data_IF_137910188552
#
_entry.id   IF_137910188552
#
_cell.length_a   1.000
_cell.length_b   1.000
_cell.length_c   1.000
_cell.angle_alpha   90.00
_cell.angle_beta   90.00
_cell.angle_gamma   90.00
#
_symmetry.space_group_name_H-M   'P 1'
#
loop_
_entity.id
_entity.type
_entity.pdbx_description
1 polymer ?
#
# COMPACT_ATOMS: atom_id res chain seq x y z
N UNK A 1 19.61 57.30 -16.27
CA UNK A 1 19.04 58.07 -14.95
C UNK A 1 18.08 57.38 -14.76
N UNK A 2 18.00 55.96 -13.89
CA UNK A 2 18.19 54.91 -12.53
C UNK A 2 17.15 54.02 -12.39
N UNK A 3 17.83 52.46 -12.98
CA UNK A 3 18.26 51.66 -12.22
C UNK A 3 16.99 51.60 -10.71
N UNK A 4 16.74 50.24 -10.44
CA UNK A 4 17.22 49.29 -9.60
C UNK A 4 15.89 48.22 -9.60
N UNK A 5 15.39 46.91 -9.09
CA UNK A 5 16.52 45.88 -9.58
C UNK A 5 16.26 44.22 -9.41
N UNK A 6 16.19 43.79 -10.59
CA UNK A 6 15.67 42.35 -10.72
C UNK A 6 16.26 41.60 -8.99
N UNK A 7 15.55 40.62 -8.73
CA UNK A 7 16.21 39.33 -7.93
C UNK A 7 16.43 37.95 -8.49
N UNK A 8 17.24 38.06 -9.13
CA UNK A 8 17.78 36.98 -9.93
C UNK A 8 18.44 36.02 -8.74
N UNK A 9 17.41 35.17 -7.86
CA UNK A 9 18.48 34.69 -6.93
C UNK A 9 18.84 33.14 -7.93
N UNK A 10 20.22 33.25 -7.75
CA UNK A 10 21.75 32.19 -8.75
C UNK A 10 20.94 30.86 -7.83
N UNK A 11 20.66 30.33 -8.97
CA UNK A 11 20.64 28.33 -8.94
C UNK A 11 21.24 27.52 -8.26
N UNK A 12 22.96 28.34 -7.74
CA UNK A 12 24.12 27.74 -8.35
C UNK A 12 25.05 27.64 -6.94
N UNK A 13 24.62 27.69 -5.66
CA UNK A 13 25.69 27.37 -4.54
C UNK A 13 24.33 26.49 -3.33
N UNK A 14 24.30 25.46 -3.68
CA UNK A 14 23.81 25.00 -2.69
C UNK A 14 24.57 23.45 -3.10
N UNK A 15 25.97 22.76 -2.02
CA UNK A 15 26.41 21.92 -2.05
C UNK A 15 26.06 20.36 -1.62
N UNK A 16 26.29 19.60 -1.73
CA UNK A 16 25.57 17.96 -1.52
C UNK A 16 25.95 17.81 0.13
N UNK A 17 26.12 18.63 0.73
CA UNK A 17 26.71 18.35 2.47
C UNK A 17 25.96 18.67 3.46
N UNK A 18 24.30 19.46 3.40
CA UNK A 18 23.70 19.38 4.28
C UNK A 18 22.74 18.61 4.46
N UNK A 19 22.39 17.36 4.16
CA UNK A 19 21.57 16.48 4.55
C UNK A 19 22.19 15.64 6.08
N UNK A 20 22.56 16.30 6.73
CA UNK A 20 23.67 15.20 7.49
C UNK A 20 23.01 14.72 9.02
N UNK A 21 21.45 15.57 9.63
CA UNK A 21 21.12 15.12 10.14
C UNK A 21 19.25 14.83 10.47
N UNK A 22 18.83 13.84 10.88
CA UNK A 22 17.34 13.20 10.94
C UNK A 22 16.21 14.28 11.28
N UNK A 23 16.94 15.59 11.96
CA UNK A 23 16.46 16.96 12.17
C UNK A 23 15.78 17.95 10.85
N UNK A 24 16.96 18.04 10.19
CA UNK A 24 16.65 18.61 8.83
C UNK A 24 15.64 17.92 7.73
N UNK A 25 15.48 16.74 7.82
CA UNK A 25 14.26 15.86 7.05
C UNK A 25 13.18 16.30 7.75
N UNK A 26 13.01 16.23 9.08
CA UNK A 26 12.13 16.47 10.23
C UNK A 26 11.45 17.92 9.37
N UNK A 27 12.06 19.07 9.63
CA UNK A 27 11.72 20.39 9.22
C UNK A 27 11.36 20.20 7.61
N UNK A 28 11.84 19.52 6.89
CA UNK A 28 11.76 19.55 5.32
C UNK A 28 9.98 18.63 5.43
N UNK A 29 9.62 17.87 6.00
CA UNK A 29 8.94 17.04 6.30
C UNK A 29 7.36 18.41 6.34
N UNK A 30 7.66 18.76 7.47
CA UNK A 30 6.56 19.91 8.09
C UNK A 30 6.29 21.04 7.22
N UNK A 31 7.61 21.69 6.53
CA UNK A 31 7.33 23.14 5.65
C UNK A 31 6.10 22.97 4.67
N UNK A 32 6.86 21.27 3.78
CA UNK A 32 5.86 21.02 2.82
C UNK A 32 4.85 20.37 3.20
N UNK A 33 4.40 20.30 4.12
CA UNK A 33 3.06 20.31 4.68
C UNK A 33 2.24 21.33 4.79
N UNK A 34 3.01 22.60 4.81
CA UNK A 34 2.31 24.04 4.08
C UNK A 34 1.93 24.75 3.23
N UNK A 35 3.14 23.89 2.21
CA UNK A 35 3.01 24.42 0.92
C UNK A 35 1.73 24.02 -0.01
N UNK A 36 1.91 22.13 0.15
CA UNK A 36 0.67 21.63 0.16
C UNK A 36 -1.33 21.65 0.34
N UNK A 37 -0.71 22.55 1.17
CA UNK A 37 -2.16 23.30 1.87
C UNK A 37 -2.52 24.63 1.11
N UNK A 38 -1.82 25.64 0.62
CA UNK A 38 -1.98 26.65 0.09
C UNK A 38 -2.18 26.12 -1.30
N UNK A 39 -1.74 25.23 -1.91
CA UNK A 39 -2.48 25.19 -3.40
C UNK A 39 -3.76 24.77 -3.67
N UNK A 40 -4.66 24.35 -2.60
CA UNK A 40 -5.52 23.83 -2.18
C UNK A 40 -6.81 25.02 -2.72
N UNK A 41 -6.71 26.19 -2.10
CA UNK A 41 -6.99 27.50 -1.90
C UNK A 41 -7.48 28.24 -3.56
N UNK A 42 -6.77 27.51 -4.55
CA UNK A 42 -7.01 28.41 -5.68
C UNK A 42 -7.67 27.47 -7.14
N UNK A 43 -8.33 26.21 -6.86
CA UNK A 43 -8.73 25.64 -7.92
C UNK A 43 -10.55 25.63 -7.23
N UNK A 44 -10.76 26.05 -6.37
CA UNK A 44 -12.58 26.30 -5.82
C UNK A 44 -13.61 27.36 -6.60
N UNK A 45 -12.79 28.09 -7.68
CA UNK A 45 -13.56 29.03 -8.42
C UNK A 45 -13.84 28.44 -9.94
N UNK A 46 -13.99 27.19 -10.00
CA UNK A 46 -15.72 27.21 -10.92
C UNK A 46 -16.45 26.53 -11.05
N UNK A 47 -17.52 26.15 -11.60
CA UNK A 47 -18.35 24.95 -12.05
C UNK A 47 -19.68 24.41 -11.14
N UNK A 48 -20.36 25.44 -11.02
CA UNK A 48 -21.84 24.82 -10.76
C UNK A 48 -22.85 24.12 -11.97
N UNK A 49 -24.35 23.80 -11.40
CA UNK A 49 -25.39 23.44 -12.62
C UNK A 49 -25.64 21.79 -12.97
N UNK A 50 -26.11 21.22 -11.85
CA UNK A 50 -27.23 20.35 -12.36
C UNK A 50 -28.00 19.62 -13.01
N UNK A 51 -27.98 18.01 -13.35
CA UNK A 51 -29.37 17.60 -13.98
C UNK A 51 -29.86 16.27 -13.03
N UNK A 52 -31.09 15.94 -12.84
CA UNK A 52 -31.57 14.67 -11.82
C UNK A 52 -31.88 13.57 -13.27
N UNK A 53 -32.25 12.80 -13.15
CA UNK A 53 -32.38 11.60 -13.71
C UNK A 53 -33.14 10.20 -13.24
N UNK A 54 -34.41 10.07 -12.69
CA UNK A 54 -35.05 9.33 -11.99
C UNK A 54 -34.62 7.60 -12.27
N UNK A 55 -35.07 7.02 -10.72
CA UNK A 55 -34.73 5.36 -10.85
C UNK A 55 -36.06 4.56 -10.56
N UNK A 56 -36.10 3.50 -11.36
CA UNK A 56 -36.84 2.62 -11.61
C UNK A 56 -36.96 1.55 -10.78
N UNK A 57 -37.75 1.33 -9.69
CA UNK A 57 -37.74 -0.15 -8.77
C UNK A 57 -38.18 -1.35 -9.78
N UNK A 58 -37.55 -2.59 -9.58
CA UNK A 58 -38.39 -3.53 -9.82
C UNK A 58 -37.45 -4.16 -8.46
N UNK A 59 -38.52 -4.73 -8.03
CA UNK A 59 -38.60 -5.96 -6.98
C UNK A 59 -38.58 -7.30 -7.35
N UNK A 60 -37.87 -8.24 -7.16
CA UNK A 60 -38.01 -9.47 -7.38
C UNK A 60 -37.80 -10.16 -5.90
N UNK A 61 -38.84 -10.93 -5.47
CA UNK A 61 -38.90 -12.05 -4.24
C UNK A 61 -37.98 -13.34 -5.21
N UNK A 62 -37.14 -13.68 -4.41
CA UNK A 62 -36.87 -15.25 -4.20
C UNK A 62 -36.94 -15.94 -2.79
N UNK A 63 -38.01 -17.01 -3.21
CA UNK A 63 -38.46 -17.91 -2.15
C UNK A 63 -37.30 -18.51 -1.59
N UNK A 64 -36.57 -18.63 -0.10
CA UNK A 64 -35.72 -19.83 0.72
C UNK A 64 -36.67 -21.07 0.82
N UNK A 65 -36.08 -22.19 0.17
CA UNK A 65 -36.63 -23.46 0.32
C UNK A 65 -35.48 -24.17 1.42
N UNK A 66 -35.24 -24.20 2.33
CA UNK A 66 -34.48 -24.95 2.94
C UNK A 66 -34.42 -26.60 2.99
N UNK A 67 -33.11 -26.97 2.59
CA UNK A 67 -33.53 -28.52 2.81
C UNK A 67 -32.19 -28.54 3.57
N UNK A 68 -32.50 -29.72 4.84
CA UNK A 68 -31.81 -30.04 5.41
C UNK A 68 -31.13 -30.90 5.09
N UNK A 69 -29.84 -31.29 5.00
CA UNK A 69 -28.55 -32.41 4.76
C UNK A 69 -28.13 -33.07 5.90
N UNK A 70 -28.55 -33.96 6.96
CA UNK A 70 -28.08 -34.73 7.85
C UNK A 70 -26.74 -35.81 7.04
N UNK A 71 -25.95 -35.43 6.42
CA UNK A 71 -24.96 -36.39 6.11
C UNK A 71 -24.55 -37.67 7.10
N UNK A 72 -24.46 -38.92 7.53
CA UNK A 72 -23.49 -39.21 8.35
C UNK A 72 -22.72 -40.12 8.06
N UNK A 73 -21.84 -40.06 8.29
CA UNK A 73 -20.90 -40.53 7.76
C UNK A 73 -20.28 -41.62 8.45
N UNK A 74 -20.89 -43.11 8.08
CA UNK A 74 -20.59 -44.15 9.06
C UNK A 74 -19.15 -44.90 8.48
N UNK A 75 -18.06 -45.14 9.60
CA UNK A 75 -16.77 -45.14 8.89
C UNK A 75 -16.97 -46.86 9.02
N UNK A 76 -16.77 -47.51 7.36
CA UNK A 76 -16.84 -49.26 7.85
C UNK A 76 -15.25 -49.53 8.21
N UNK A 77 -15.30 -50.72 9.49
CA UNK A 77 -13.49 -51.04 9.74
C UNK A 77 -13.57 -52.35 8.81
N UNK A 78 -12.58 -52.05 7.49
CA UNK A 78 -11.87 -53.35 6.99
C UNK A 78 -10.74 -53.36 7.64
N UNK A 79 -10.27 -54.41 8.24
CA UNK A 79 -9.19 -54.91 8.79
C UNK A 79 -8.08 -55.77 7.58
N UNK A 80 -6.72 -54.44 7.33
CA UNK A 80 -6.04 -55.36 6.89
C UNK A 80 -4.73 -54.93 7.56
N UNK A 81 -3.79 -56.12 7.86
CA UNK A 81 -2.52 -55.79 8.21
C UNK A 81 -1.77 -55.03 7.63
N UNK A 82 -1.21 -54.13 8.25
CA UNK A 82 0.10 -53.16 7.54
C UNK A 82 1.77 -54.19 7.37
N UNK A 83 2.51 -53.89 6.49
CA UNK A 83 3.56 -54.03 6.24
C UNK A 83 4.51 -53.66 7.60
N UNK A 84 5.30 -54.82 8.25
CA UNK A 84 6.66 -54.22 9.31
C UNK A 84 7.16 -53.43 8.55
N UNK A 85 7.55 -52.00 8.06
CA UNK A 85 8.69 -51.44 8.04
C UNK A 85 8.81 -50.49 8.89
N UNK A 86 10.24 -50.15 10.11
CA UNK A 86 10.06 -49.86 11.01
C UNK A 86 10.41 -48.10 10.83
N UNK A 87 8.74 -47.89 11.24
CA UNK A 87 8.30 -46.06 11.17
C UNK A 87 8.52 -45.61 12.57
N UNK A 88 9.87 -44.83 12.85
CA UNK A 88 9.73 -44.18 14.06
C UNK A 88 8.85 -43.11 14.21
N UNK A 89 7.80 -43.57 15.13
CA UNK A 89 6.91 -42.38 15.40
C UNK A 89 7.67 -41.46 16.18
N UNK A 90 7.94 -40.51 15.12
CA UNK A 90 8.16 -38.99 15.54
C UNK A 90 7.16 -38.72 16.72
N UNK A 91 7.91 -38.61 18.20
CA UNK A 91 7.59 -38.15 19.07
C UNK A 91 6.77 -36.67 18.73
N UNK A 92 5.48 -36.19 18.72
CA UNK A 92 5.21 -34.81 18.85
C UNK A 92 5.79 -34.53 20.19
N UNK A 93 6.50 -33.59 20.24
CA UNK A 93 7.00 -32.14 21.18
C UNK A 93 6.07 -31.39 21.39
N UNK A 94 5.54 -31.11 22.40
CA UNK A 94 4.57 -29.66 22.86
C UNK A 94 5.30 -29.30 23.84
N UNK A 95 6.06 -27.87 23.50
CA UNK A 95 6.99 -27.20 24.66
C UNK A 95 5.56 -26.15 25.26
N UNK A 96 5.61 -26.09 26.49
CA UNK A 96 5.31 -25.34 27.12
C UNK A 96 5.14 -23.94 27.05
N UNK A 97 4.36 -22.87 26.54
CA UNK A 97 4.30 -21.31 26.54
C UNK A 97 4.41 -21.00 27.92
N UNK A 98 5.15 -20.48 28.44
CA UNK A 98 5.19 -19.50 29.35
C UNK A 98 3.79 -18.67 29.10
N UNK A 99 3.46 -17.75 30.48
CA UNK A 99 2.31 -16.61 30.31
C UNK A 99 2.62 -15.68 29.80
N UNK A 100 3.84 -14.71 29.91
CA UNK A 100 4.79 -13.99 29.36
C UNK A 100 4.79 -13.81 27.97
N UNK A 101 5.26 -15.59 27.09
CA UNK A 101 5.36 -16.00 25.82
C UNK A 101 3.62 -15.68 25.34
N UNK A 102 2.93 -16.35 26.07
CA UNK A 102 1.90 -16.19 25.52
C UNK A 102 0.75 -14.96 25.46
N UNK A 103 1.42 -13.78 26.45
CA UNK A 103 0.98 -12.45 26.45
C UNK A 103 1.58 -11.53 25.21
N UNK A 104 3.03 -11.85 25.00
CA UNK A 104 3.79 -11.19 23.93
C UNK A 104 3.01 -12.06 22.57
N UNK A 105 2.81 -13.04 22.49
CA UNK A 105 1.88 -13.73 20.93
C UNK A 105 0.48 -13.06 21.46
N UNK A 106 -0.23 -12.91 22.43
CA UNK A 106 -1.79 -12.25 22.21
C UNK A 106 -1.36 -10.65 21.56
N UNK A 107 -0.34 -9.99 22.32
CA UNK A 107 -0.20 -8.79 22.11
C UNK A 107 0.36 -8.08 20.65
N UNK A 108 1.36 -8.84 20.02
CA UNK A 108 1.55 -9.12 18.66
C UNK A 108 0.62 -9.48 17.46
N UNK A 109 -0.78 -10.02 17.94
CA UNK A 109 -2.04 -9.85 17.02
C UNK A 109 -1.96 -8.36 16.21
N UNK A 110 -2.25 -7.27 17.24
CA UNK A 110 -2.50 -5.97 16.11
C UNK A 110 -0.96 -5.43 16.22
N UNK A 111 -0.86 -4.83 14.75
CA UNK A 111 0.39 -3.96 14.28
C UNK A 111 0.55 -3.31 15.07
N UNK A 112 1.41 -2.31 15.13
CA UNK A 112 2.09 -0.97 15.63
C UNK A 112 1.33 0.14 15.06
N UNK A 113 0.83 0.00 13.99
CA UNK A 113 -0.01 1.20 13.59
C UNK A 113 -1.61 1.14 14.09
N UNK A 114 -2.15 -0.35 13.77
CA UNK A 114 -3.20 -0.23 14.59
C UNK A 114 -2.77 -0.16 16.47
N UNK A 115 -2.41 -0.27 16.96
CA UNK A 115 -2.01 0.28 18.32
C UNK A 115 -2.44 1.66 18.46
N UNK A 116 -1.71 2.38 17.11
CA UNK A 116 -1.83 3.77 17.47
C UNK A 116 -2.90 4.22 17.48
N UNK A 117 -3.80 3.30 16.02
CA UNK A 117 -5.00 4.30 15.88
C UNK A 117 -6.17 3.87 17.07
N UNK A 118 -5.80 3.18 17.39
CA UNK A 118 -6.84 2.54 19.40
C UNK A 118 -6.58 3.67 19.45
N UNK A 119 -5.72 4.03 20.36
CA UNK A 119 -4.83 4.49 20.91
C UNK A 119 -5.57 6.61 20.38
N UNK A 120 -5.71 6.82 19.64
CA UNK A 120 -6.35 8.09 19.00
C UNK A 120 -7.48 8.60 18.96
N UNK A 121 -8.28 7.28 18.36
CA UNK A 121 -9.70 6.58 18.51
C UNK A 121 -10.41 7.15 19.73
N UNK A 122 -10.18 5.96 20.72
CA UNK A 122 -10.57 6.23 22.27
C UNK A 122 -9.96 7.38 22.88
N UNK A 123 -9.10 8.23 22.09
CA UNK A 123 -8.68 9.24 22.96
C UNK A 123 -9.69 10.36 22.64
N UNK A 124 -9.95 10.57 21.65
CA UNK A 124 -10.74 11.09 20.69
C UNK A 124 -12.38 11.02 21.12
N UNK A 125 -12.53 10.25 21.71
CA UNK A 125 -14.13 9.65 21.87
C UNK A 125 -14.28 10.00 23.72
N UNK A 126 -12.96 10.18 24.29
CA UNK A 126 -13.21 10.00 25.87
C UNK A 126 -12.65 12.25 25.80
N UNK A 127 -12.22 12.73 25.16
CA UNK A 127 -12.08 14.01 24.97
C UNK A 127 -13.19 14.73 24.70
N UNK A 128 -14.26 13.95 23.32
CA UNK A 128 -15.66 14.34 23.33
C UNK A 128 -17.02 14.48 24.59
N UNK A 129 -16.31 12.92 25.13
CA UNK A 129 -17.29 12.68 26.75
C UNK A 129 -17.00 13.69 27.79
N UNK A 130 -15.65 14.16 27.95
CA UNK A 130 -15.10 15.19 28.90
C UNK A 130 -16.03 16.51 28.72
N UNK A 131 -15.93 16.56 27.71
CA UNK A 131 -15.71 18.19 26.59
C UNK A 131 -18.15 18.54 26.75
N UNK A 132 -18.83 17.34 26.92
CA UNK A 132 -19.92 17.05 27.11
C UNK A 132 -20.21 16.42 28.26
N UNK A 133 -19.52 16.58 28.73
CA UNK A 133 -19.98 16.34 30.69
C UNK A 133 -20.83 15.13 30.61
N UNK A 134 -20.41 13.63 30.31
CA UNK A 134 -20.82 12.68 30.16
C UNK A 134 -19.35 11.82 30.45
N UNK A 135 -19.80 10.42 30.87
CA UNK A 135 -19.09 9.28 32.00
C UNK A 135 -17.91 9.00 30.79
N UNK A 136 -16.42 9.50 31.43
CA UNK A 136 -15.45 8.90 30.56
C UNK A 136 -15.27 7.35 30.08
N UNK A 137 -15.61 7.10 31.40
CA UNK A 137 -15.47 5.75 31.72
C UNK A 137 -16.82 4.61 30.68
N UNK A 138 -16.54 4.61 28.96
CA UNK A 138 -17.39 4.45 28.64
C UNK A 138 -17.48 2.67 28.46
N UNK A 139 -16.38 2.22 28.90
CA UNK A 139 -16.19 0.75 29.10
C UNK A 139 -16.81 0.01 29.47
N UNK A 140 -17.53 0.74 31.14
CA UNK A 140 -18.66 0.31 31.46
C UNK A 140 -20.26 0.74 30.82
N UNK A 141 -20.31 1.02 30.51
CA UNK A 141 -21.39 1.81 30.03
C UNK A 141 -22.62 0.52 29.53
N UNK A 142 -23.54 0.51 29.93
CA UNK A 142 -24.58 -0.91 29.03
C UNK A 142 -24.62 -0.36 27.54
N UNK A 143 -25.13 -1.27 27.04
CA UNK A 143 -24.62 -1.47 25.07
C UNK A 143 -26.09 0.19 24.78
N UNK A 144 -27.20 0.37 25.26
CA UNK A 144 -28.17 1.36 25.34
C UNK A 144 -27.36 2.62 25.14
N UNK A 145 -26.55 2.52 26.09
CA UNK A 145 -26.23 4.35 26.99
C UNK A 145 -24.90 4.40 26.01
N UNK A 146 -23.98 3.49 25.73
CA UNK A 146 -23.32 3.58 24.63
C UNK A 146 -23.58 3.63 23.29
N UNK A 147 -24.96 3.27 22.83
CA UNK A 147 -25.07 3.49 21.34
C UNK A 147 -26.05 4.91 21.27
N UNK A 148 -26.59 5.23 22.42
CA UNK A 148 -27.05 7.08 22.70
C UNK A 148 -25.83 7.57 22.62
N UNK A 149 -24.44 7.33 23.42
CA UNK A 149 -23.42 8.14 23.25
C UNK A 149 -22.67 8.31 21.68
N UNK A 150 -21.91 7.06 21.16
CA UNK A 150 -22.10 6.87 19.61
C UNK A 150 -23.14 7.97 18.81
N UNK A 151 -24.33 7.99 18.78
CA UNK A 151 -25.19 8.21 17.81
C UNK A 151 -25.14 9.89 17.88
N UNK A 152 -24.78 10.45 18.86
CA UNK A 152 -24.14 11.96 19.21
C UNK A 152 -23.18 12.12 18.68
N UNK A 153 -21.59 11.44 19.27
CA UNK A 153 -20.05 11.57 19.04
C UNK A 153 -20.03 11.73 17.49
N UNK A 154 -20.81 10.95 16.68
CA UNK A 154 -20.34 11.01 15.39
C UNK A 154 -20.89 12.01 14.01
N UNK A 155 -21.53 12.82 14.68
CA UNK A 155 -21.80 13.90 13.88
C UNK A 155 -20.97 15.04 13.98
N UNK A 156 -20.36 14.87 15.43
CA UNK A 156 -20.09 15.97 16.01
C UNK A 156 -18.23 15.71 15.92
N UNK A 157 -17.53 14.85 15.40
CA UNK A 157 -16.09 14.57 14.90
C UNK A 157 -15.42 15.75 14.20
N UNK A 158 -14.88 16.43 14.15
CA UNK A 158 -14.20 17.64 13.25
C UNK A 158 -12.48 17.04 13.66
N UNK A 159 -11.77 17.61 12.91
CA UNK A 159 -10.32 18.10 12.90
C UNK A 159 -9.98 19.22 13.68
N UNK A 160 -8.74 19.52 14.18
CA UNK A 160 -8.70 20.47 14.55
C UNK A 160 -8.33 21.87 13.79
N UNK A 161 -8.73 22.03 12.56
CA UNK A 161 -9.13 22.78 11.46
C UNK A 161 -10.92 22.95 11.41
N UNK A 162 -11.65 22.30 12.28
CA UNK A 162 -13.15 22.38 12.07
C UNK A 162 -13.20 21.73 11.11
N UNK A 163 -12.69 21.19 10.73
CA UNK A 163 -13.08 20.60 8.97
C UNK A 163 -13.55 18.94 9.55
N UNK A 164 -14.76 18.43 8.44
CA UNK A 164 -15.09 17.27 8.80
C UNK A 164 -13.59 16.32 8.81
N UNK A 165 -13.68 14.64 9.36
CA UNK A 165 -12.87 13.79 9.19
C UNK A 165 -13.05 13.41 8.01
N UNK A 166 -12.48 12.98 7.05
CA UNK A 166 -13.00 11.41 5.87
C UNK A 166 -13.20 10.50 6.50
N UNK A 167 -14.11 10.01 5.70
CA UNK A 167 -14.84 8.74 5.75
C UNK A 167 -13.62 7.57 6.34
N UNK A 168 -12.73 6.98 5.65
CA UNK A 168 -11.46 6.28 6.32
C UNK A 168 -11.22 6.67 7.69
N UNK A 169 -10.93 7.43 8.26
CA UNK A 169 -10.40 8.01 9.18
C UNK A 169 -12.01 8.28 10.32
N UNK A 170 -13.08 8.56 9.88
CA UNK A 170 -14.23 8.09 10.74
C UNK A 170 -14.45 6.61 10.83
N UNK A 171 -14.43 5.46 9.78
CA UNK A 171 -14.22 4.26 9.60
C UNK A 171 -13.63 4.15 10.84
N UNK A 172 -12.02 4.22 10.98
CA UNK A 172 -11.50 4.02 11.80
C UNK A 172 -11.42 4.85 13.06
N UNK A 173 -11.67 5.14 13.21
CA UNK A 173 -12.34 5.89 14.87
C UNK A 173 -13.70 5.29 15.51
N UNK A 174 -14.64 4.70 14.95
CA UNK A 174 -15.06 3.44 14.74
C UNK A 174 -14.93 2.19 15.14
N UNK A 175 -13.75 1.67 14.34
CA UNK A 175 -13.29 0.51 14.31
C UNK A 175 -12.52 0.32 15.59
N UNK A 176 -11.73 1.61 15.98
CA UNK A 176 -10.62 1.47 17.27
C UNK A 176 -11.98 1.59 18.61
N UNK A 177 -12.39 2.31 18.91
CA UNK A 177 -13.46 2.22 19.85
C UNK A 177 -13.87 0.48 20.16
N UNK A 178 -14.55 0.25 18.76
CA UNK A 178 -14.92 -1.33 19.28
C UNK A 178 -13.87 -2.14 19.58
N UNK A 179 -12.77 -1.86 18.74
CA UNK A 179 -11.74 -2.70 19.35
C UNK A 179 -10.96 -2.73 20.62
N UNK A 180 -11.42 -1.23 21.07
CA UNK A 180 -11.27 -1.18 22.58
C UNK A 180 -11.70 -1.47 23.40
N UNK A 181 -12.88 -2.08 23.31
CA UNK A 181 -13.84 -2.78 24.06
C UNK A 181 -14.13 -3.99 24.25
N UNK A 182 -13.44 -4.77 22.65
CA UNK A 182 -13.53 -6.14 22.66
C UNK A 182 -12.01 -6.97 22.86
N UNK A 183 -10.90 -6.08 22.78
CA UNK A 183 -9.70 -6.32 23.61
C UNK A 183 -9.67 -6.42 25.08
N UNK A 184 -8.60 -7.19 25.52
CA UNK A 184 -8.20 -6.77 26.71
C UNK A 184 -7.82 -5.00 27.12
N UNK A 185 -8.14 -4.50 28.13
CA UNK A 185 -8.17 -5.78 29.36
C UNK A 185 -9.93 -5.77 29.57
N UNK A 186 -10.77 -5.54 28.72
CA UNK A 186 -12.27 -4.84 28.44
C UNK A 186 -12.96 -5.97 28.10
N UNK A 187 -12.55 -7.12 27.45
CA UNK A 187 -12.70 -7.98 26.60
C UNK A 187 -14.82 -8.27 26.56
N UNK A 188 -15.37 -7.12 26.13
CA UNK A 188 -16.68 -6.88 26.08
C UNK A 188 -17.22 -8.11 25.42
N UNK A 189 -18.46 -8.53 25.32
CA UNK A 189 -18.68 -9.44 23.95
C UNK A 189 -19.67 -7.95 23.20
N UNK A 190 -19.79 -7.23 22.98
CA UNK A 190 -20.19 -6.49 21.79
C UNK A 190 -19.54 -6.09 20.47
N UNK A 191 -20.46 -6.25 19.91
CA UNK A 191 -19.79 -5.51 18.15
C UNK A 191 -21.04 -4.28 18.06
N UNK A 192 -20.41 -2.82 18.41
CA UNK A 192 -20.74 -1.60 18.14
C UNK A 192 -21.03 -1.48 16.79
N UNK A 193 -20.46 -1.88 15.93
CA UNK A 193 -20.93 -2.00 14.49
C UNK A 193 -22.14 -2.94 13.48
N UNK A 194 -22.28 -3.87 14.34
CA UNK A 194 -23.43 -4.80 13.81
C UNK A 194 -24.30 -5.59 14.78
N UNK A 195 -24.12 -4.93 15.77
CA UNK A 195 -25.14 -5.42 17.37
C UNK A 195 -26.42 -4.54 17.11
N UNK A 196 -27.38 -4.94 17.38
CA UNK A 196 -29.03 -4.48 17.11
C UNK A 196 -29.31 -3.31 17.87
N UNK A 197 -28.57 -3.73 18.87
CA UNK A 197 -28.65 -2.37 20.15
C UNK A 197 -27.87 -1.32 19.60
N UNK A 198 -27.20 -1.73 18.71
CA UNK A 198 -26.60 -0.43 17.57
C UNK A 198 -26.91 0.63 16.52
N UNK A 199 -28.35 0.19 16.40
CA UNK A 199 -28.98 0.49 15.50
C UNK A 199 -29.00 1.74 15.24
N UNK A 200 -29.63 2.76 16.09
CA UNK A 200 -29.61 4.43 15.50
C UNK A 200 -28.23 4.45 15.74
N UNK A 201 -27.06 4.40 16.21
CA UNK A 201 -25.80 4.69 16.02
C UNK A 201 -25.45 4.66 15.00
N UNK A 202 -25.77 3.47 14.09
CA UNK A 202 -25.45 2.98 13.24
C UNK A 202 -26.32 3.55 11.80
N UNK A 203 -27.02 3.96 11.82
CA UNK A 203 -28.15 4.64 10.62
C UNK A 203 -27.54 5.84 11.01
N UNK A 204 -27.36 6.45 12.10
CA UNK A 204 -26.93 7.74 12.12
C UNK A 204 -25.52 8.23 11.49
N UNK A 205 -24.16 7.11 11.56
CA UNK A 205 -22.82 6.96 11.57
C UNK A 205 -22.86 7.12 9.38
N UNK A 206 -24.21 6.45 9.00
CA UNK A 206 -24.29 6.03 7.62
C UNK A 206 -24.80 7.59 6.90
N UNK A 207 -25.60 8.13 7.60
CA UNK A 207 -26.02 9.84 7.63
C UNK A 207 -25.09 10.65 7.07
N UNK A 208 -24.05 10.56 8.78
CA UNK A 208 -23.10 11.43 8.43
C UNK A 208 -21.78 11.10 7.14
N UNK A 209 -21.74 9.92 7.29
CA UNK A 209 -20.80 9.70 5.41
C UNK A 209 -21.59 10.14 4.79
N UNK A 210 -23.03 10.02 4.37
CA UNK A 210 -23.46 10.19 3.14
C UNK A 210 -23.61 11.78 2.91
N UNK A 211 -23.59 12.64 3.98
CA UNK A 211 -23.18 13.78 4.06
C UNK A 211 -21.66 14.40 3.97
N UNK A 212 -21.00 13.71 4.38
CA UNK A 212 -19.49 14.26 3.93
C UNK A 212 -18.97 13.68 2.57
N UNK A 213 -20.00 13.05 2.14
CA UNK A 213 -19.78 12.62 0.35
C UNK A 213 -20.51 13.64 -0.23
N UNK A 214 -21.49 14.22 0.28
CA UNK A 214 -22.25 15.32 -0.27
C UNK A 214 -21.56 16.42 -0.14
N UNK A 215 -20.60 16.78 0.76
CA UNK A 215 -20.04 18.19 0.98
C UNK A 215 -18.63 17.48 0.36
N UNK A 216 -18.24 16.70 -0.82
CA UNK A 216 -16.93 16.21 -1.15
C UNK A 216 -15.92 15.47 -0.24
N UNK A 217 -16.02 15.48 0.95
CA UNK A 217 -14.68 15.07 1.70
C UNK A 217 -14.72 13.75 2.19
N UNK A 218 -15.42 13.27 1.10
CA UNK A 218 -14.87 11.71 0.31
C UNK A 218 -13.88 11.42 -0.80
N UNK A 219 -13.12 11.83 -0.95
CA UNK A 219 -12.26 12.46 -1.78
C UNK A 219 -11.26 11.50 -1.25
N UNK A 220 -10.89 10.36 -1.68
CA UNK A 220 -9.91 10.07 -1.20
C UNK A 220 -8.22 9.94 -2.41
N UNK A 221 -7.47 11.04 -2.11
CA UNK A 221 -6.43 11.25 -3.31
C UNK A 221 -5.43 10.23 -3.17
N UNK A 222 -5.64 8.88 -4.18
CA UNK A 222 -4.43 8.06 -4.79
C UNK A 222 -3.06 8.55 -5.03
N UNK A 223 -2.45 7.78 -5.09
CA UNK A 223 -0.85 7.99 -4.69
C UNK A 223 -1.08 8.19 -6.66
N UNK A 224 -0.38 9.38 -7.23
CA UNK A 224 -0.17 9.06 -8.67
C UNK A 224 1.04 8.01 -9.26
N UNK A 225 0.18 7.44 -10.44
CA UNK A 225 1.52 6.86 -11.21
C UNK A 225 2.51 8.35 -11.69
N UNK A 226 3.51 7.09 -11.83
CA UNK A 226 4.94 7.76 -12.24
C UNK A 226 4.50 8.08 -14.03
N UNK A 227 4.61 8.88 -14.08
CA UNK A 227 4.08 9.50 -15.66
C UNK A 227 5.48 9.09 -16.60
N UNK A 228 4.95 8.67 -18.26
CA UNK A 228 5.80 7.88 -18.86
C UNK A 228 7.06 8.37 -18.71
N UNK A 229 6.91 9.56 -18.96
CA UNK A 229 8.08 10.67 -19.33
C UNK A 229 9.04 10.82 -17.89
N UNK A 230 8.85 10.55 -16.84
CA UNK A 230 9.32 10.77 -15.84
C UNK A 230 10.07 8.65 -15.84
N UNK A 231 9.23 7.90 -16.33
CA UNK A 231 9.87 6.87 -15.85
C UNK A 231 10.90 6.14 -16.75
N UNK A 232 11.13 7.32 -18.26
CA UNK A 232 12.03 7.46 -19.26
C UNK A 232 13.12 8.23 -18.71
N UNK A 233 12.71 9.51 -17.77
CA UNK A 233 14.59 9.55 -17.12
C UNK A 233 14.82 9.09 -16.16
N UNK A 234 14.10 8.32 -15.34
CA UNK A 234 13.75 7.17 -14.31
C UNK A 234 15.13 6.13 -15.07
N UNK A 235 14.57 5.41 -16.47
CA UNK A 235 15.15 4.86 -17.27
C UNK A 235 16.40 4.92 -17.86
N UNK A 236 16.99 6.32 -17.69
CA UNK A 236 18.07 6.65 -18.79
C UNK A 236 19.45 6.23 -17.81
N UNK A 237 20.54 6.38 -18.81
CA UNK A 237 21.74 5.72 -18.47
C UNK A 237 22.06 7.09 -16.70
N UNK A 238 21.64 8.41 -17.46
CA UNK A 238 22.11 9.77 -16.37
C UNK A 238 21.30 9.57 -15.50
N UNK A 239 20.56 8.48 -15.22
CA UNK A 239 19.40 8.92 -13.68
C UNK A 239 20.28 8.60 -12.53
N UNK A 240 21.18 7.61 -12.43
CA UNK A 240 21.88 7.32 -11.26
C UNK A 240 23.13 6.89 -11.57
N UNK A 241 24.06 7.31 -11.02
CA UNK A 241 25.41 6.83 -10.40
C UNK A 241 25.54 5.50 -10.12
N UNK A 242 26.07 4.61 -10.73
CA UNK A 242 26.69 3.34 -10.15
C UNK A 242 27.59 3.63 -9.64
N UNK A 243 28.36 4.59 -9.89
CA UNK A 243 29.93 4.27 -8.79
C UNK A 243 29.44 5.37 -7.58
N UNK A 244 28.24 5.47 -7.23
CA UNK A 244 28.00 6.32 -5.68
C UNK A 244 27.35 5.61 -5.35
N UNK A 245 27.67 5.04 -3.74
CA UNK A 245 26.89 4.27 -3.29
C UNK A 245 25.65 4.26 -2.91
N UNK A 246 25.19 5.86 -2.81
CA UNK A 246 23.66 6.59 -2.39
C UNK A 246 22.93 5.99 -3.44
N UNK A 247 23.21 6.16 -4.92
CA UNK A 247 22.53 6.64 -6.18
C UNK A 247 21.94 4.43 -6.38
N UNK A 248 23.33 3.87 -6.37
CA UNK A 248 23.42 2.33 -6.62
C UNK A 248 22.38 1.53 -5.83
N UNK A 249 22.34 2.38 -4.43
CA UNK A 249 20.96 1.53 -3.37
C UNK A 249 19.98 2.06 -4.44
N UNK A 250 19.82 4.12 -4.19
CA UNK A 250 18.68 4.21 -4.79
C UNK A 250 17.80 3.52 -6.14
N UNK A 251 19.07 2.90 -7.12
CA UNK A 251 18.29 2.52 -8.35
C UNK A 251 18.02 0.73 -8.33
N UNK A 252 18.93 0.21 -6.90
CA UNK A 252 18.40 -1.16 -6.92
C UNK A 252 17.21 -1.32 -5.52
N UNK A 253 17.08 -0.17 -5.38
CA UNK A 253 15.51 0.26 -4.40
C UNK A 253 14.42 0.59 -5.33
N UNK A 254 14.60 0.96 -6.29
CA UNK A 254 13.53 1.62 -7.53
C UNK A 254 13.49 -0.10 -8.35
N UNK A 255 14.44 -0.86 -8.56
CA UNK A 255 14.16 -2.05 -10.12
C UNK A 255 13.26 -2.65 -8.45
N UNK A 256 14.06 -3.09 -7.59
CA UNK A 256 13.39 -4.44 -6.74
C UNK A 256 11.67 -3.55 -6.61
N UNK A 257 11.68 -2.79 -6.01
CA UNK A 257 9.65 -1.88 -5.73
C UNK A 257 9.08 -2.26 -7.04
N UNK A 258 10.01 -1.57 -7.98
CA UNK A 258 9.25 -2.17 -9.05
C UNK A 258 8.41 -3.34 -9.78
N UNK A 259 9.74 -4.16 -10.06
CA UNK A 259 9.68 -5.90 -10.53
C UNK A 259 9.32 -6.83 -9.65
N UNK A 260 9.20 -6.58 -8.40
CA UNK A 260 8.63 -7.00 -7.19
C UNK A 260 7.00 -6.73 -6.66
N UNK A 261 6.82 -4.96 -7.51
CA UNK A 261 5.48 -4.58 -6.71
C UNK A 261 5.10 -4.58 -5.40
N UNK A 262 6.06 -4.76 -4.51
CA UNK A 262 6.38 -4.57 -3.01
C UNK A 262 5.51 -3.56 -2.74
N UNK A 263 4.84 -4.07 -1.24
CA UNK A 263 3.73 -3.27 -0.37
C UNK A 263 4.42 -2.85 0.75
N UNK A 264 4.04 -1.71 1.21
CA UNK A 264 4.76 -0.65 2.36
C UNK A 264 6.61 -0.92 2.53
N UNK A 265 5.97 0.11 3.51
CA UNK A 265 7.21 0.42 4.25
C UNK A 265 8.11 -1.13 5.30
N UNK A 266 7.19 -1.53 5.71
CA UNK A 266 7.25 -2.43 7.12
C UNK A 266 8.07 -3.85 6.92
N UNK A 267 8.29 -3.93 5.92
CA UNK A 267 9.42 -5.00 5.41
C UNK A 267 10.76 -4.73 4.94
N UNK A 268 10.81 -3.78 4.07
CA UNK A 268 12.11 -2.94 3.14
C UNK A 268 12.64 -2.94 4.21
N UNK A 269 12.87 -2.76 5.54
CA UNK A 269 14.28 -2.41 6.50
C UNK A 269 14.48 -3.97 6.82
N UNK A 270 14.14 -4.79 7.19
CA UNK A 270 14.17 -6.53 7.46
C UNK A 270 14.59 -7.26 6.15
N UNK A 271 14.29 -6.90 4.74
CA UNK A 271 15.09 -7.20 3.92
C UNK A 271 16.84 -7.42 3.86
N UNK A 272 16.75 -9.38 3.37
CA UNK A 272 18.65 -9.80 3.30
C UNK A 272 18.64 -9.81 2.14
N UNK A 273 20.11 -9.90 2.27
CA UNK A 273 20.52 -10.29 0.63
C UNK A 273 20.08 -11.89 0.59
N UNK A 274 20.22 -12.58 1.35
CA UNK A 274 19.73 -14.01 1.43
C UNK A 274 18.47 -14.24 1.03
N UNK A 275 17.31 -13.63 1.09
CA UNK A 275 15.93 -13.43 0.59
C UNK A 275 15.98 -13.18 -0.53
N UNK A 276 16.87 -12.94 -1.16
CA UNK A 276 17.57 -13.21 -2.93
C UNK A 276 17.64 -14.39 -3.19
N UNK A 277 17.50 -14.86 -4.37
CA UNK A 277 18.34 -15.70 -5.19
C UNK A 277 18.24 -15.36 -6.86
N UNK A 278 19.65 -15.94 -7.95
CA UNK A 278 19.74 -15.31 -8.92
C UNK A 278 19.83 -16.82 -9.43
N UNK A 279 19.24 -17.05 -10.57
CA UNK A 279 19.01 -18.50 -11.35
C UNK A 279 19.20 -17.47 -13.26
N UNK A 280 18.95 -19.20 -13.84
CA UNK A 280 19.14 -18.83 -15.47
C UNK A 280 17.81 -19.19 -15.83
N UNK A 281 16.67 -19.36 -17.00
CA UNK A 281 16.08 -19.61 -17.26
C UNK A 281 16.36 -20.40 -18.52
N UNK A 282 15.96 -21.85 -18.92
CA UNK A 282 15.97 -22.58 -19.75
C UNK A 282 16.16 -21.73 -21.36
N UNK A 283 16.18 -20.55 -21.09
CA UNK A 283 16.67 -19.75 -22.49
C UNK A 283 17.80 -18.86 -22.40
N UNK A 284 18.63 -19.39 -21.04
CA UNK A 284 19.97 -18.35 -21.03
C UNK A 284 20.01 -18.02 -20.39
N UNK A 285 18.67 -17.25 -20.12
CA UNK A 285 18.44 -15.59 -19.22
C UNK A 285 18.68 -15.39 -17.67
N UNK A 286 19.72 -14.40 -16.75
CA UNK A 286 19.17 -14.75 -16.10
C UNK A 286 18.25 -14.02 -15.06
N UNK A 287 17.99 -13.83 -14.11
CA UNK A 287 17.21 -13.13 -13.28
C UNK A 287 17.19 -13.32 -11.68
N UNK A 288 16.76 -12.46 -11.16
CA UNK A 288 17.04 -12.33 -9.76
C UNK A 288 15.06 -12.62 -8.86
N UNK A 289 14.89 -13.21 -8.10
CA UNK A 289 13.72 -13.54 -7.61
C UNK A 289 13.97 -13.87 -5.89
N UNK A 290 12.82 -13.47 -5.07
CA UNK A 290 12.97 -13.93 -3.82
C UNK A 290 12.61 -15.38 -3.38
N UNK A 291 13.40 -15.62 -2.20
CA UNK A 291 13.29 -17.69 -1.93
C UNK A 291 12.37 -17.71 -1.29
N UNK A 292 11.43 -16.30 -0.24
CA UNK A 292 10.26 -16.53 0.68
C UNK A 292 9.27 -15.40 0.49
N UNK A 293 7.70 -15.79 0.57
CA UNK A 293 6.95 -15.00 0.26
C UNK A 293 7.04 -14.04 1.77
N UNK A 294 7.41 -12.86 2.06
CA UNK A 294 7.18 -12.15 2.92
C UNK A 294 5.86 -11.47 3.92
N UNK A 295 5.64 -11.71 5.76
CA UNK A 295 4.67 -11.76 6.21
C UNK A 295 3.98 -10.48 5.81
N UNK A 296 3.18 -9.77 4.88
CA UNK A 296 2.73 -8.75 4.88
C UNK A 296 2.06 -7.84 5.69
N UNK A 297 1.69 -6.62 6.07
CA UNK A 297 0.86 -5.69 7.24
C UNK A 297 -0.41 -6.75 7.29
N UNK A 298 -1.42 -7.32 5.70
CA UNK A 298 -2.47 -7.67 5.53
C UNK A 298 -2.44 -9.07 6.06
N UNK A 299 -1.45 -10.23 6.39
CA UNK A 299 -0.58 -11.49 6.42
C UNK A 299 0.23 -11.91 7.53
N UNK A 300 -0.11 -11.32 8.36
CA UNK A 300 0.62 -11.66 10.24
C UNK A 300 0.27 -13.07 9.98
N UNK A 301 0.90 -13.87 9.96
CA UNK A 301 0.63 -15.43 9.76
C UNK A 301 -0.47 -16.61 9.32
N UNK A 302 -0.72 -15.86 8.05
CA UNK A 302 -1.41 -17.07 7.20
C UNK A 302 -0.26 -18.06 6.56
N UNK A 303 0.19 -18.82 7.29
CA UNK A 303 -0.29 -20.00 6.38
C UNK A 303 -0.91 -20.46 4.98
N UNK A 304 -1.09 -19.41 3.90
CA UNK A 304 -1.36 -19.18 2.45
C UNK A 304 -0.63 -20.60 2.12
N UNK A 305 -1.52 -21.63 1.67
CA UNK A 305 -1.16 -23.32 1.39
C UNK A 305 0.07 -23.08 0.70
N UNK A 306 0.95 -23.73 1.13
CA UNK A 306 2.57 -23.83 0.73
C UNK A 306 2.16 -24.45 -0.73
N UNK A 307 2.84 -23.04 -2.24
CA UNK A 307 3.25 -23.34 -2.79
C UNK A 307 3.33 -22.08 -3.16
N UNK A 308 3.11 -20.83 -3.23
CA UNK A 308 2.77 -19.51 -3.67
C UNK A 308 4.73 -19.24 -3.24
N UNK A 309 5.64 -19.19 -3.71
CA UNK A 309 7.12 -19.15 -4.60
C UNK A 309 6.51 -18.25 -5.29
N UNK A 310 6.69 -16.60 -4.69
CA UNK A 310 6.24 -15.57 -5.80
C UNK A 310 7.57 -15.68 -6.94
N UNK A 311 6.30 -15.90 -7.81
CA UNK A 311 7.03 -16.30 -9.28
C UNK A 311 7.11 -14.72 -9.87
N UNK A 312 7.35 -13.69 -9.44
CA UNK A 312 8.40 -12.31 -9.21
C UNK A 312 9.21 -13.05 -9.46
N UNK A 313 9.88 -12.53 -11.22
CA UNK A 313 11.66 -12.27 -11.47
C UNK A 313 11.69 -11.10 -11.93
N UNK A 314 13.14 -10.66 -12.11
CA UNK A 314 13.45 -9.17 -12.15
C UNK A 314 14.68 -9.60 -13.40
N UNK A 315 14.36 -9.41 -14.47
CA UNK A 315 15.11 -10.42 -15.10
C UNK A 315 16.68 -9.39 -15.88
N UNK A 316 17.66 -9.97 -16.13
CA UNK A 316 18.60 -9.42 -16.76
C UNK A 316 17.97 -8.56 -18.47
N UNK A 317 18.37 -7.23 -18.67
CA UNK A 317 17.87 -7.03 -20.36
C UNK A 317 19.14 -6.26 -20.69
N UNK A 318 20.66 -6.37 -20.89
CA UNK A 318 21.39 -6.15 -21.26
C UNK A 318 21.90 -4.54 -21.07
N UNK A 319 21.25 -3.85 -21.03
CA UNK A 319 21.42 -2.47 -20.44
C UNK A 319 22.56 -1.85 -19.77
N UNK A 320 23.05 -0.81 -20.01
CA UNK A 320 23.85 0.01 -18.92
C UNK A 320 22.96 -0.11 -17.78
N UNK A 321 21.67 0.17 -17.70
CA UNK A 321 21.19 0.30 -16.69
C UNK A 321 20.22 -0.89 -15.97
N UNK A 322 21.27 -2.03 -16.64
CA UNK A 322 20.36 -3.28 -16.08
C UNK A 322 20.28 -3.78 -14.48
N UNK A 323 18.85 -3.77 -14.40
CA UNK A 323 18.66 -4.19 -12.66
C UNK A 323 19.31 -5.10 -12.16
N UNK A 324 19.51 -6.29 -12.86
CA UNK A 324 20.35 -7.20 -12.30
C UNK A 324 21.64 -6.96 -12.23
N UNK A 325 22.11 -6.41 -12.96
CA UNK A 325 23.69 -5.98 -12.83
C UNK A 325 23.73 -4.94 -11.53
N UNK A 326 23.20 -3.84 -11.66
CA UNK A 326 23.11 -2.93 -10.31
C UNK A 326 23.01 -3.57 -8.79
N UNK A 327 22.06 -4.59 -9.25
CA UNK A 327 21.48 -5.27 -8.19
C UNK A 327 22.59 -6.48 -7.62
N UNK A 328 23.55 -7.16 -8.55
CA UNK A 328 24.70 -8.08 -8.23
C UNK A 328 25.63 -6.79 -7.71
N UNK A 329 25.93 -5.94 -8.41
CA UNK A 329 26.94 -4.68 -7.69
C UNK A 329 26.65 -4.70 -6.02
N UNK A 330 25.29 -4.11 -6.05
CA UNK A 330 25.14 -3.68 -4.57
C UNK A 330 25.14 -5.17 -3.51
N UNK A 331 24.98 -6.28 -3.98
CA UNK A 331 25.63 -7.52 -3.34
C UNK A 331 26.75 -7.70 -3.27
N UNK A 332 27.21 -7.42 -4.16
CA UNK A 332 29.16 -7.40 -3.99
C UNK A 332 29.63 -6.57 -3.16
N UNK A 333 29.31 -5.00 -3.07
CA UNK A 333 29.94 -3.92 -2.48
C UNK A 333 29.39 -3.72 -1.17
N UNK A 334 28.18 -4.56 -0.42
CA UNK A 334 27.66 -4.98 0.97
C UNK A 334 29.08 -5.63 1.90
N UNK A 335 28.80 -4.62 2.81
CA UNK A 335 28.80 -5.71 4.03
C UNK A 335 28.69 -6.53 4.71
N UNK A 336 29.69 -7.82 4.57
CA UNK A 336 29.47 -9.28 4.65
C UNK A 336 28.92 -9.20 6.03
N UNK A 337 29.63 -8.73 7.03
CA UNK A 337 29.16 -8.97 8.54
C UNK A 337 27.46 -8.66 8.66
N UNK A 338 26.47 -7.72 7.80
CA UNK A 338 25.35 -7.67 8.33
C UNK A 338 24.56 -8.21 6.84
N UNK A 339 23.65 -9.26 7.17
CA UNK A 339 23.06 -9.58 5.84
C UNK A 339 21.80 -9.27 5.51
N UNK A 340 21.33 -7.70 6.35
CA UNK A 340 20.24 -6.57 5.91
C UNK A 340 20.58 -5.81 4.48
N UNK A 341 20.36 -5.79 3.10
CA UNK A 341 20.33 -5.27 1.87
C UNK A 341 20.51 -3.88 1.88
N UNK A 342 19.90 -2.89 3.15
CA UNK A 342 20.11 -1.80 2.70
C UNK A 342 20.70 -1.28 4.27
N UNK A 343 21.91 -1.12 3.61
CA UNK A 343 23.14 -0.46 4.63
C UNK A 343 23.35 0.96 4.62
N UNK A 344 23.58 1.61 5.56
CA UNK A 344 24.00 3.09 5.48
C UNK A 344 25.37 3.36 4.17
N UNK A 345 25.07 3.98 3.00
CA UNK A 345 26.07 4.20 2.62
C UNK A 345 27.66 4.70 3.20
N UNK A 346 28.53 4.61 2.76
CA UNK A 346 30.15 5.50 2.82
C UNK A 346 29.51 6.68 2.10
N UNK A 347 30.08 7.68 2.66
CA UNK A 347 29.95 9.42 2.02
C UNK A 347 31.12 10.02 2.49
N UNK A 348 31.39 11.02 1.48
CA UNK A 348 32.68 11.79 1.04
C UNK A 348 33.71 11.80 1.42
N UNK A 349 34.94 11.86 2.39
CA UNK A 349 36.23 11.40 2.32
C UNK A 349 36.27 9.71 2.54
N UNK A 350 35.53 9.43 3.26
CA UNK A 350 35.47 7.54 3.66
C UNK A 350 34.95 6.97 2.64
N UNK A 351 34.36 6.96 1.65
CA UNK A 351 34.19 6.48 0.35
C UNK A 351 35.18 6.55 -1.02
N UNK A 352 35.09 5.61 -1.39
CA UNK A 352 36.58 5.40 -2.85
C UNK A 352 35.92 3.96 -3.58
N UNK A 353 35.23 4.95 -4.97
CA UNK A 353 34.93 3.58 -6.14
C UNK A 353 35.69 2.13 -5.99
N UNK A 354 36.88 2.45 -5.69
CA UNK A 354 37.37 1.40 -6.03
C UNK A 354 37.60 0.37 -4.83
N UNK A 355 37.21 0.61 -3.59
CA UNK A 355 37.02 0.00 -2.76
C UNK A 355 36.45 -1.04 -2.87
N UNK A 356 36.04 -2.51 -1.90
CA UNK A 356 35.74 -3.55 -2.05
C UNK A 356 34.13 -3.27 -1.41
N UNK A 357 34.33 -2.35 -0.15
CA UNK A 357 33.37 -2.07 0.56
C UNK A 357 32.48 -1.00 0.87
N UNK A 358 31.53 -0.41 0.16
CA UNK A 358 31.06 0.56 0.05
C UNK A 358 29.60 1.43 1.13
N UNK A 359 29.35 0.43 1.90
CA UNK A 359 27.98 0.24 2.92
C UNK A 359 29.02 -0.15 4.50
N UNK A 360 28.34 0.89 5.15
CA UNK A 360 28.35 0.29 6.73
C UNK A 360 27.94 -0.88 7.33
N UNK A 361 28.53 -1.54 8.43
CA UNK A 361 27.57 -2.60 8.97
C UNK A 361 25.88 -1.86 9.49
N UNK A 362 25.90 -0.83 9.50
CA UNK A 362 24.71 -0.27 10.58
C UNK A 362 23.45 -0.27 9.43
N UNK A 363 22.68 -0.64 9.40
CA UNK A 363 21.10 -0.47 9.01
C UNK A 363 20.90 0.54 8.42
N UNK A 364 20.27 0.64 7.45
CA UNK A 364 19.67 2.20 6.08
C UNK A 364 18.26 2.46 7.73
N UNK A 365 18.19 3.81 8.19
CA UNK A 365 17.00 4.31 8.61
C UNK A 365 15.84 4.16 7.82
N UNK A 366 14.70 4.09 8.98
CA UNK A 366 13.84 3.84 8.50
C UNK A 366 12.82 5.13 7.97
N UNK A 367 12.88 6.35 8.61
CA UNK A 367 12.61 7.63 7.55
C UNK A 367 13.33 7.48 6.34
N UNK A 368 14.77 7.38 6.22
CA UNK A 368 15.07 7.26 5.07
C UNK A 368 14.71 6.36 3.75
N UNK A 369 14.40 5.22 4.04
CA UNK A 369 13.73 4.32 3.43
C UNK A 369 12.40 4.42 2.85
N UNK A 370 11.41 5.34 3.60
CA UNK A 370 10.34 5.67 3.36
C UNK A 370 10.25 7.08 2.48
N UNK A 371 11.00 7.50 2.73
CA UNK A 371 11.65 9.11 1.65
C UNK A 371 12.04 8.15 0.43
N UNK A 372 12.65 7.25 0.03
CA UNK A 372 13.62 7.17 -1.33
C UNK A 372 12.99 7.79 -2.89
N UNK A 373 11.49 7.30 -3.08
CA UNK A 373 10.90 7.86 -4.19
C UNK A 373 10.72 9.48 -4.24
N UNK A 374 10.28 9.99 -2.97
CA UNK A 374 10.52 11.83 -2.88
C UNK A 374 11.78 12.20 -3.06
N UNK A 375 12.67 11.74 -2.38
CA UNK A 375 14.31 11.77 -2.77
C UNK A 375 14.75 11.86 -3.94
N UNK A 376 14.30 10.39 -5.12
CA UNK A 376 14.71 10.21 -6.36
C UNK A 376 13.83 11.17 -7.05
N UNK A 377 12.77 11.79 -6.65
CA UNK A 377 12.08 12.85 -7.15
C UNK A 377 12.42 13.90 -7.64
N UNK A 378 12.82 14.65 -6.31
CA UNK A 378 13.87 15.31 -6.09
C UNK A 378 14.78 15.93 -6.80
N UNK A 379 16.03 15.07 -6.84
CA UNK A 379 17.09 14.40 -7.33
C UNK A 379 16.99 14.67 -8.71
N UNK A 380 16.38 14.47 -9.00
CA UNK A 380 16.16 14.00 -11.22
C UNK A 380 15.18 14.61 -11.65
N UNK A 381 14.17 15.97 -10.97
CA UNK A 381 13.41 16.87 -11.46
C UNK A 381 12.49 16.35 -11.90
N UNK A 382 11.64 15.34 -11.60
CA UNK A 382 10.45 14.68 -12.01
C UNK A 382 9.42 15.87 -11.83
N UNK A 383 8.75 15.63 -13.00
CA UNK A 383 7.44 16.32 -13.03
C UNK A 383 6.28 16.45 -11.58
N UNK A 384 6.47 15.28 -10.59
CA UNK A 384 5.66 15.33 -9.34
C UNK A 384 6.67 15.07 -8.03
N UNK A 385 6.77 15.04 -6.97
CA UNK A 385 6.98 14.50 -6.03
C UNK A 385 6.43 13.09 -5.70
N UNK A 386 6.81 12.17 -6.22
CA UNK A 386 6.17 10.61 -5.97
C UNK A 386 6.52 9.95 -4.74
N UNK A 387 5.85 9.55 -4.25
CA UNK A 387 5.86 8.39 -3.06
C UNK A 387 6.47 6.82 -3.46
N UNK A 388 6.55 6.57 -2.10
CA UNK A 388 6.78 5.24 -2.66
C UNK A 388 6.04 4.27 -3.29
N UNK A 389 4.80 4.59 -2.75
CA UNK A 389 3.82 3.75 -3.22
C UNK A 389 2.86 4.19 -4.86
N UNK A 390 3.74 5.16 -5.14
CA UNK A 390 3.46 5.33 -6.43
C UNK A 390 4.30 4.67 -7.74
N UNK A 391 5.33 4.04 -7.22
CA UNK A 391 5.90 2.94 -7.63
C UNK A 391 5.58 1.90 -8.29
N UNK A 392 4.40 1.08 -7.11
CA UNK A 392 3.41 -0.08 -6.87
C UNK A 392 2.32 0.22 -7.95
N UNK A 393 2.01 1.65 -8.01
CA UNK A 393 0.38 1.73 -8.50
C UNK A 393 1.02 1.92 -10.03
N UNK A 394 2.23 2.49 -10.29
CA UNK A 394 2.73 2.44 -11.43
C UNK A 394 3.04 0.82 -12.27
N UNK A 395 3.55 0.15 -11.50
CA UNK A 395 3.13 -0.94 -11.90
C UNK A 395 2.25 -1.96 -11.98
N UNK A 396 1.09 -1.53 -11.85
CA UNK A 396 -0.25 -1.98 -11.90
C UNK A 396 -0.26 -1.30 -13.18
N UNK A 397 -0.47 -0.44 -13.27
CA UNK A 397 -0.71 0.41 -14.54
C UNK A 397 0.03 -0.30 -15.79
N UNK A 398 1.34 -0.33 -15.60
CA UNK A 398 2.40 -0.28 -16.60
C UNK A 398 1.52 -2.24 -17.52
N UNK A 399 1.62 -2.86 -16.61
CA UNK A 399 1.28 -4.33 -16.78
C UNK A 399 -0.20 -4.09 -17.55
N UNK A 400 -1.27 -3.08 -16.71
CA UNK A 400 -2.32 -3.42 -17.40
C UNK A 400 -2.96 -2.61 -18.99
N UNK A 401 -1.32 -1.40 -18.87
CA UNK A 401 -1.49 -0.80 -19.93
C UNK A 401 -0.63 -1.97 -21.51
N UNK A 402 0.48 -2.72 -21.09
CA UNK A 402 0.67 -3.79 -21.74
C UNK A 402 -0.33 -5.16 -21.83
N UNK A 403 -1.88 -4.97 -21.57
CA UNK A 403 -2.43 -6.01 -21.47
C UNK A 403 -2.57 -6.93 -20.86
N UNK A 404 -1.94 -7.06 -19.78
CA UNK A 404 -1.82 -8.12 -18.84
C UNK A 404 -3.31 -8.25 -18.30
N UNK A 405 -3.46 -9.19 -17.77
CA UNK A 405 -5.29 -9.52 -17.45
C UNK A 405 -5.00 -9.28 -15.98
N UNK A 406 -5.80 -8.67 -15.17
CA UNK A 406 -6.69 -8.31 -13.99
C UNK A 406 -6.42 -9.60 -13.14
N UNK A 407 -6.41 -10.69 -13.40
CA UNK A 407 -6.25 -11.63 -12.75
C UNK A 407 -4.28 -11.84 -12.60
N UNK A 408 -3.83 -11.86 -13.26
CA UNK A 408 -2.58 -12.12 -13.35
C UNK A 408 -2.03 -11.24 -12.77
N UNK A 409 -2.12 -9.42 -12.88
CA UNK A 409 -1.77 -8.55 -12.19
C UNK A 409 -1.78 -8.41 -10.64
N UNK A 410 -2.94 -9.01 -10.40
CA UNK A 410 -3.41 -9.30 -8.91
C UNK A 410 -2.51 -10.28 -8.09
N UNK A 411 -1.98 -11.43 -9.24
CA UNK A 411 -0.90 -12.36 -8.36
C UNK A 411 -0.10 -11.37 -8.57
N UNK A 412 0.94 -11.12 -9.34
CA UNK A 412 1.93 -10.16 -9.24
C UNK A 412 2.26 -9.06 -8.52
N UNK A 413 1.14 -8.58 -7.69
CA UNK A 413 1.25 -7.63 -7.09
C UNK A 413 0.11 -8.19 -5.86
N UNK A 414 -0.27 -9.36 -5.42
CA UNK A 414 -0.41 -10.28 -4.31
C UNK A 414 -2.01 -9.45 -3.90
N UNK A 415 -2.62 -8.75 -4.93
CA UNK A 415 -3.85 -8.37 -4.48
C UNK A 415 -4.77 -9.61 -4.54
N UNK A 416 -6.12 -9.11 -3.56
CA UNK A 416 -6.79 -10.40 -3.48
C UNK A 416 -8.53 -9.94 -4.37
N UNK A 417 -8.37 -9.14 -4.42
CA UNK A 417 -9.47 -8.19 -4.85
C UNK A 417 -9.79 -7.02 -5.99
N UNK A 418 -10.36 -7.35 -6.79
CA UNK A 418 -10.13 -7.12 -8.36
C UNK A 418 -10.56 -5.71 -7.94
N UNK A 419 -11.47 -5.16 -7.24
CA UNK A 419 -12.19 -3.92 -7.01
C UNK A 419 -10.53 -2.95 -6.32
N UNK A 420 -9.52 -3.86 -5.40
CA UNK A 420 -8.67 -2.98 -5.12
C UNK A 420 -7.61 -2.92 -5.94
N UNK A 421 -7.75 -3.26 -7.69
CA UNK A 421 -6.65 -2.94 -8.26
C UNK A 421 -7.79 -1.52 -9.29
N UNK A 422 -8.86 -1.37 -8.93
CA UNK A 422 -9.65 -0.15 -9.61
C UNK A 422 -9.16 1.16 -9.20
N UNK A 423 -8.72 1.48 -8.19
CA UNK A 423 -8.37 2.30 -7.33
C UNK A 423 -7.02 2.49 -8.50
N UNK A 424 -6.00 1.65 -8.62
CA UNK A 424 -5.28 2.21 -9.73
C UNK A 424 -5.05 2.12 -11.28
N UNK A 425 -6.22 1.69 -11.94
CA UNK A 425 -7.48 2.10 -13.52
C UNK A 425 -8.02 3.07 -13.66
N UNK A 426 -8.50 3.65 -12.35
CA UNK A 426 -9.64 4.90 -12.67
C UNK A 426 -8.68 5.82 -13.28
N UNK A 427 -7.33 6.22 -13.48
CA UNK A 427 -6.63 7.11 -14.31
C UNK A 427 -5.88 6.01 -15.40
N UNK A 428 -6.75 5.80 -16.09
CA UNK A 428 -6.64 5.11 -17.22
C UNK A 428 -5.55 6.09 -17.95
N UNK A 429 -4.41 5.78 -18.70
CA UNK A 429 -3.50 6.81 -18.73
C UNK A 429 -3.78 7.69 -19.44
N UNK A 430 -3.16 9.06 -19.90
CA UNK A 430 -4.14 10.01 -20.49
C UNK A 430 -4.06 9.39 -22.01
N UNK A 431 -2.78 8.38 -22.49
CA UNK A 431 -3.12 7.85 -23.46
C UNK A 431 -3.95 6.83 -23.84
N UNK A 432 -4.61 5.93 -23.24
CA UNK A 432 -5.81 5.37 -22.86
C UNK A 432 -7.62 6.39 -22.93
N UNK A 433 -7.25 7.69 -22.21
CA UNK A 433 -8.58 9.02 -22.28
C UNK A 433 -8.85 9.23 -23.15
N UNK A 434 -7.51 9.48 -23.92
CA UNK A 434 -7.46 9.80 -25.55
C UNK A 434 -7.71 8.59 -26.60
N UNK A 435 -7.32 7.70 -26.30
CA UNK A 435 -7.85 6.22 -27.04
C UNK A 435 -9.30 6.18 -26.82
N UNK A 436 -9.71 6.26 -25.99
CA UNK A 436 -11.32 6.04 -25.69
C UNK A 436 -12.27 7.34 -26.38
N UNK A 437 -11.63 8.59 -26.12
CA UNK A 437 -12.17 9.53 -26.80
C UNK A 437 -12.23 8.98 -28.03
N UNK A 438 -10.90 9.09 -28.69
CA UNK A 438 -10.46 8.44 -30.41
C UNK A 438 -11.70 7.55 -30.96
N UNK A 439 -12.39 6.14 -30.29
CA UNK A 439 -12.70 5.86 -30.57
C UNK A 439 -14.42 5.96 -30.74
N UNK A 440 -14.70 6.85 -29.63
CA UNK A 440 -16.22 7.62 -29.99
C UNK A 440 -15.98 8.56 -30.84
N UNK A 441 -14.60 9.21 -31.12
CA UNK A 441 -14.81 9.69 -32.57
C UNK A 441 -14.57 9.15 -33.75
N UNK A 442 -14.19 7.78 -33.88
CA UNK A 442 -14.86 7.34 -35.21
C UNK A 442 -16.13 6.93 -35.13
N UNK A 443 -16.81 7.20 -35.79
CA UNK A 443 -17.77 6.79 -36.21
C UNK A 443 -17.58 6.05 -37.91
N UNK A 444 -17.02 4.91 -37.39
CA UNK A 444 -17.10 3.36 -38.81
C UNK A 444 -18.64 3.55 -39.01
N UNK A 445 -19.30 4.40 -39.76
CA UNK A 445 -20.38 3.91 -40.78
C UNK A 445 -19.95 2.43 -41.34
N UNK A 446 -20.36 1.52 -40.39
CA UNK A 446 -20.69 0.14 -41.24
C UNK A 446 -21.49 0.17 -42.71
N UNK A 447 -20.19 0.90 -43.66
CA UNK A 447 -20.37 0.17 -45.43
C UNK A 447 -20.25 -1.21 -44.94
N UNK A 448 -21.83 -1.98 -45.65
CA UNK A 448 -22.34 -3.52 -45.79
C UNK A 448 -21.02 -3.17 -47.50
N UNK A 449 -19.96 -3.81 -47.40
CA UNK A 449 -19.68 -4.48 -48.20
C UNK A 449 -20.41 -5.30 -48.73
N UNK A 450 -21.30 -5.20 -49.40
CA UNK A 450 -22.37 -6.32 -49.94
C UNK A 450 -21.26 -7.27 -50.87
N UNK A 451 -20.25 -7.68 -50.82
CA UNK A 451 -19.25 -8.89 -51.88
C UNK A 451 -20.75 -9.68 -52.06
N UNK A 452 -20.94 -9.55 -54.07
CA UNK A 452 -21.72 -9.46 -54.60
C UNK A 452 -20.68 -10.89 -55.02
N UNK A 453 -20.98 -12.50 -54.58
CA UNK A 453 -20.56 -13.73 -54.87
C UNK A 453 -20.53 -13.59 -56.31
N UNK A 454 -19.23 -13.94 -56.64
CA UNK A 454 -19.10 -14.75 -58.08
C UNK A 454 -19.30 -16.12 -58.03
N UNK A 455 -20.45 -16.44 -58.70
CA UNK A 455 -21.08 -18.31 -59.09
C UNK A 455 -21.83 -18.39 -60.56
N UNK A 456 -21.05 -19.17 -60.86
CA UNK A 456 -20.66 -19.74 -62.44
C UNK A 456 -20.66 -18.92 -63.54
N UNK A 457 -19.95 -19.21 -64.42
CA UNK A 457 -19.33 -20.67 -65.36
C UNK A 457 -18.11 -20.50 -65.60
#
# INVERSE_FOLDING_TARGET
MESEGNFELSLSSLSDSEWENDEDIKQFIAEEGRKQNEHATLHEADKGASAQVPVGHAETEHQNENEDYEGSIAVDAGFDEPPQNSTKKRKRQFLPTTEQERKEIADNVDSKGTKRATKFGVKLFKEWLEKEKLDPAFEELSPNDLNEYLRRFYPEMRSGTEKRYSKSTMAGVRASINRHLTNPPFLRNICIMKDSAFSTSNKMFCGVLKKAKEEGCDETKHYPNIAESDLTKLRSDQAFDLNDPTQLQEKVWFDLQLHFARRGMENTRSLKASSFAIKTDDMGKEYAYLKHAECTKNHPGKMSDTNYKTKKRMYANGTATCPLKSFRLLLEKRNKENDVLYQKPRTGRKFNPTQDVWYLKSVRGHNTLAVMMPRISERLGLSERYTNHSVRATTVSVLADNGVEAREIMRITDHKNEGSLRSYNTDSTDSRKRAYSSFLHVTKRFTRICGNVYCCK
#
